data_IF_436009685072
#
_entry.id   IF_436009685072
#
_cell.length_a   1.000
_cell.length_b   1.000
_cell.length_c   1.000
_cell.angle_alpha   90.00
_cell.angle_beta   90.00
_cell.angle_gamma   90.00
#
_symmetry.space_group_name_H-M   'P 1'
#
loop_
_entity.id
_entity.type
_entity.pdbx_description
1 polymer ?
#
# COMPACT_ATOMS: atom_id res chain seq x y z
N UNK A 1 36.78 20.00 -19.86
CA UNK A 1 35.66 20.21 -18.56
C UNK A 1 34.90 19.36 -19.19
N UNK A 2 34.60 18.13 -18.54
CA UNK A 2 33.97 16.83 -19.03
C UNK A 2 33.33 16.02 -18.20
N UNK A 3 32.02 16.12 -18.77
CA UNK A 3 30.78 15.84 -17.74
C UNK A 3 30.39 14.48 -17.62
N UNK A 4 30.73 14.29 -16.43
CA UNK A 4 30.45 12.46 -15.61
C UNK A 4 29.20 12.43 -15.80
N UNK A 5 28.85 11.28 -16.87
CA UNK A 5 27.31 10.82 -16.70
C UNK A 5 27.52 9.54 -15.76
N UNK A 6 26.99 10.54 -14.20
CA UNK A 6 26.64 9.29 -13.24
C UNK A 6 25.47 8.66 -13.77
N UNK A 7 25.61 7.33 -14.23
CA UNK A 7 24.43 6.38 -14.52
C UNK A 7 23.70 6.10 -12.56
N UNK A 8 22.38 6.65 -12.43
CA UNK A 8 22.10 6.48 -11.45
C UNK A 8 21.23 4.90 -12.13
N UNK A 9 21.64 3.65 -11.79
CA UNK A 9 20.97 2.85 -11.02
C UNK A 9 19.48 2.68 -11.11
N UNK A 10 18.42 2.54 -12.26
CA UNK A 10 17.64 1.72 -11.54
C UNK A 10 17.55 1.24 -10.68
N UNK A 11 16.23 2.04 -9.59
CA UNK A 11 15.81 1.30 -8.07
C UNK A 11 14.59 0.46 -8.81
N UNK A 12 15.56 -0.80 -8.74
CA UNK A 12 14.57 -2.08 -9.33
C UNK A 12 13.86 -1.82 -8.20
N UNK A 13 12.76 -1.48 -7.68
CA UNK A 13 11.58 -1.80 -6.55
C UNK A 13 11.49 -3.45 -6.63
N UNK A 14 12.45 -4.14 -5.27
CA UNK A 14 12.30 -5.24 -5.48
C UNK A 14 11.06 -5.16 -5.23
N UNK A 15 9.97 -6.53 -5.29
CA UNK A 15 8.55 -6.66 -4.80
C UNK A 15 8.67 -6.79 -3.56
N UNK A 16 7.66 -6.14 -2.67
CA UNK A 16 7.42 -5.93 -1.49
C UNK A 16 7.19 -7.84 -1.10
N UNK A 17 8.59 -8.08 -0.79
CA UNK A 17 9.21 -9.71 0.20
C UNK A 17 8.23 -9.30 1.58
N UNK A 18 7.97 -10.64 1.88
CA UNK A 18 7.70 -10.80 3.19
C UNK A 18 9.45 -11.12 3.88
N UNK A 19 9.15 -9.98 4.86
CA UNK A 19 10.47 -10.70 5.68
C UNK A 19 9.89 -11.44 6.62
N UNK A 20 11.27 -12.51 6.58
CA UNK A 20 11.19 -13.93 7.41
C UNK A 20 11.22 -13.21 8.60
N UNK A 21 10.31 -13.96 9.61
CA UNK A 21 11.07 -13.72 10.80
C UNK A 21 11.48 -15.24 11.69
N UNK A 22 12.47 -15.56 12.01
CA UNK A 22 13.06 -16.88 12.71
C UNK A 22 12.39 -16.89 14.10
N UNK A 23 11.99 -18.00 14.47
CA UNK A 23 11.38 -18.46 15.90
C UNK A 23 10.06 -17.75 15.71
N UNK A 24 9.25 -16.68 15.34
CA UNK A 24 8.13 -16.21 15.48
C UNK A 24 7.03 -17.17 15.45
N UNK A 25 6.07 -16.98 15.72
CA UNK A 25 4.92 -17.38 15.62
C UNK A 25 3.79 -16.67 15.82
N UNK A 26 2.82 -16.03 14.61
CA UNK A 26 1.77 -15.30 15.12
C UNK A 26 0.19 -15.96 14.97
N UNK A 27 -0.06 -15.49 16.39
CA UNK A 27 -1.80 -15.58 16.82
C UNK A 27 -2.81 -14.85 16.45
N UNK A 28 -3.15 -15.41 15.38
CA UNK A 28 -4.26 -14.60 14.13
C UNK A 28 -5.56 -15.05 15.20
N UNK A 29 -5.98 -13.68 15.04
CA UNK A 29 -6.90 -13.36 15.93
C UNK A 29 -8.06 -12.41 15.41
N UNK A 30 -8.86 -11.77 15.81
CA UNK A 30 -10.22 -10.90 15.35
C UNK A 30 -9.82 -9.76 14.57
N UNK A 31 -8.05 -9.00 14.51
CA UNK A 31 -7.78 -8.27 13.70
C UNK A 31 -7.21 -8.51 12.53
N UNK A 32 -7.02 -9.51 12.22
CA UNK A 32 -6.39 -10.42 11.04
C UNK A 32 -7.59 -11.11 10.41
N UNK A 33 -7.70 -10.18 8.74
CA UNK A 33 -8.59 -10.43 7.66
C UNK A 33 -8.08 -11.36 6.75
N UNK A 34 -8.96 -12.08 6.50
CA UNK A 34 -8.42 -12.70 5.00
C UNK A 34 -8.68 -11.88 3.63
N UNK A 35 -9.63 -10.82 3.87
CA UNK A 35 -9.84 -10.05 2.78
C UNK A 35 -8.94 -8.68 2.62
N UNK A 36 -8.47 -7.69 1.97
CA UNK A 36 -8.37 -6.40 2.17
C UNK A 36 -9.65 -5.77 1.52
N UNK A 37 -10.01 -4.91 2.11
CA UNK A 37 -11.30 -3.88 1.23
C UNK A 37 -10.35 -2.43 1.23
N UNK A 38 -11.26 -1.83 0.36
CA UNK A 38 -10.82 -0.60 -0.69
C UNK A 38 -12.53 0.00 -0.50
N UNK A 39 -12.72 0.81 -0.09
CA UNK A 39 -14.23 1.22 0.49
C UNK A 39 -14.79 1.93 -0.76
N UNK A 40 -13.37 3.31 -0.69
CA UNK A 40 -13.71 4.43 -1.76
C UNK A 40 -13.97 3.72 -3.24
N UNK A 41 -13.26 2.83 -3.58
CA UNK A 41 -13.04 2.36 -4.81
C UNK A 41 -14.31 1.38 -4.67
N UNK A 42 -14.39 0.55 -3.79
CA UNK A 42 -15.21 -0.35 -3.98
C UNK A 42 -15.09 -1.68 -4.36
N UNK A 43 -13.64 -2.41 -3.76
CA UNK A 43 -13.12 -3.23 -4.17
C UNK A 43 -12.59 -4.36 -2.98
N UNK A 44 -12.60 -5.33 -3.17
CA UNK A 44 -12.76 -6.60 -1.78
C UNK A 44 -11.33 -7.28 -2.72
N UNK A 45 -10.32 -7.39 -2.19
CA UNK A 45 -9.33 -8.80 -2.54
C UNK A 45 -9.23 -9.83 -1.34
N UNK A 46 -9.45 -10.71 -1.92
CA UNK A 46 -9.63 -12.11 -0.94
C UNK A 46 -8.12 -12.68 -0.97
N UNK A 47 -7.91 -12.94 0.19
CA UNK A 47 -6.23 -13.49 0.62
C UNK A 47 -6.44 -15.21 -0.36
N UNK A 48 -5.01 -15.31 -0.10
CA UNK A 48 -4.70 -16.98 -0.04
C UNK A 48 -5.14 -17.72 1.09
N UNK A 49 -5.16 -18.98 1.06
CA UNK A 49 -4.88 -20.21 2.95
C UNK A 49 -3.60 -19.31 3.23
N UNK A 50 -3.38 -19.50 4.80
CA UNK A 50 -2.06 -18.98 5.41
C UNK A 50 -1.59 -17.36 5.26
N UNK A 51 -2.56 -16.55 4.53
CA UNK A 51 -2.18 -15.13 4.46
C UNK A 51 -3.06 -14.20 4.96
N UNK A 52 -2.86 -12.90 5.90
CA UNK A 52 -3.43 -12.32 6.93
C UNK A 52 -3.14 -11.14 6.34
N UNK A 53 -4.11 -10.29 6.71
CA UNK A 53 -4.06 -8.90 6.24
C UNK A 53 -4.33 -7.93 7.72
N UNK A 54 -3.86 -6.89 8.57
CA UNK A 54 -4.43 -6.32 9.79
C UNK A 54 -3.97 -5.36 9.46
N UNK A 55 -4.86 -4.00 9.55
CA UNK A 55 -5.05 -2.54 9.28
C UNK A 55 -5.57 -2.09 10.98
N UNK A 56 -4.21 -1.52 11.09
CA UNK A 56 -4.19 -0.55 12.42
C UNK A 56 -4.66 0.93 12.63
N UNK A 57 -5.23 1.48 11.17
CA UNK A 57 -6.09 2.17 11.16
C UNK A 57 -5.10 3.68 10.91
N UNK A 58 -5.66 4.88 11.65
CA UNK A 58 -4.53 6.07 12.28
C UNK A 58 -4.71 5.90 13.11
N UNK A 59 -2.96 6.30 13.61
CA UNK A 59 -1.98 6.30 14.68
C UNK A 59 -1.33 7.97 14.88
N UNK A 60 -0.88 7.78 16.42
CA UNK A 60 0.09 8.71 15.78
C UNK A 60 1.24 8.94 15.73
N UNK A 61 2.02 7.90 15.96
CA UNK A 61 3.19 7.57 15.85
C UNK A 61 3.53 6.83 14.50
N UNK A 62 3.91 6.31 13.56
CA UNK A 62 4.67 5.42 12.60
C UNK A 62 5.30 4.45 13.30
N UNK A 63 6.27 4.78 13.89
CA UNK A 63 7.33 4.60 14.02
C UNK A 63 7.37 3.60 15.83
N UNK A 64 6.58 4.24 16.41
CA UNK A 64 5.92 3.97 18.04
C UNK A 64 5.07 2.40 17.59
N UNK A 65 4.34 2.95 16.40
CA UNK A 65 3.21 1.45 16.22
C UNK A 65 3.87 0.58 15.35
N UNK A 66 4.85 0.43 15.21
CA UNK A 66 5.37 -0.60 13.83
C UNK A 66 6.26 -0.94 15.15
N UNK A 67 7.17 -0.32 16.44
CA UNK A 67 7.50 -1.23 17.52
C UNK A 67 6.44 -2.34 18.50
N UNK A 68 5.37 -1.53 18.29
CA UNK A 68 4.55 -2.24 19.46
C UNK A 68 3.88 -3.75 18.43
N UNK A 69 3.62 -3.48 17.12
CA UNK A 69 3.23 -4.75 16.48
C UNK A 69 4.97 -5.97 16.38
N UNK A 70 6.00 -5.14 16.49
CA UNK A 70 7.29 -5.84 16.90
C UNK A 70 7.02 -6.64 18.19
N UNK A 71 7.15 -5.79 18.63
CA UNK A 71 6.53 -6.32 20.45
C UNK A 71 5.91 -7.62 20.50
N UNK A 72 4.70 -7.63 19.82
CA UNK A 72 3.19 -7.72 20.55
C UNK A 72 3.54 -9.51 19.60
N UNK A 73 4.33 -9.35 18.45
CA UNK A 73 4.84 -11.15 17.90
C UNK A 73 6.17 -11.33 18.26
N UNK A 74 6.19 -10.87 19.94
CA UNK A 74 7.56 -11.26 20.06
C UNK A 74 8.71 -11.10 19.94
N UNK A 75 8.98 -10.20 18.77
CA UNK A 75 9.99 -9.74 17.95
C UNK A 75 10.91 -8.40 18.79
N UNK A 76 11.97 -8.62 19.37
CA UNK A 76 12.69 -7.62 20.04
C UNK A 76 13.70 -6.74 19.15
N UNK A 77 14.28 -7.74 17.87
CA UNK A 77 15.78 -6.87 17.79
C UNK A 77 15.47 -7.45 15.65
N UNK A 78 14.30 -6.71 15.39
CA UNK A 78 14.04 -6.63 13.88
C UNK A 78 14.33 -5.68 13.28
N UNK A 79 14.53 -5.03 12.07
CA UNK A 79 14.38 -3.48 11.92
C UNK A 79 13.78 -3.89 10.34
N UNK A 80 12.62 -4.17 9.82
CA UNK A 80 11.86 -4.61 8.94
C UNK A 80 12.85 -3.51 7.53
N UNK A 81 12.62 -4.39 5.82
CA UNK A 81 13.12 -3.76 5.16
C UNK A 81 11.76 -2.44 4.62
N UNK A 82 12.36 -1.60 5.10
CA UNK A 82 11.53 -0.25 4.65
C UNK A 82 12.03 0.16 3.19
N UNK A 83 11.00 0.22 2.12
CA UNK A 83 11.79 0.39 0.92
C UNK A 83 11.68 1.99 0.70
N UNK A 84 10.81 2.78 1.38
CA UNK A 84 10.44 4.10 1.28
C UNK A 84 9.93 3.67 2.82
N UNK A 85 10.27 5.02 3.68
CA UNK A 85 10.22 5.68 5.17
C UNK A 85 9.17 6.88 4.57
N UNK A 86 8.19 6.36 4.22
CA UNK A 86 6.68 6.86 3.61
C UNK A 86 6.38 8.02 5.12
N UNK A 87 6.30 9.06 4.77
CA UNK A 87 5.87 10.26 5.74
C UNK A 87 4.83 10.35 6.54
N UNK A 88 3.62 9.53 5.70
CA UNK A 88 2.21 9.77 6.26
C UNK A 88 1.70 8.00 6.39
N UNK A 89 2.11 7.00 5.64
CA UNK A 89 2.11 5.57 5.84
C UNK A 89 3.00 4.48 6.08
N UNK A 90 2.62 3.44 6.45
CA UNK A 90 3.35 2.68 6.67
C UNK A 90 2.68 0.71 6.26
N UNK A 91 3.62 0.04 5.44
CA UNK A 91 3.19 -1.23 5.83
C UNK A 91 4.21 -1.91 5.77
N UNK A 92 4.00 -3.33 6.27
CA UNK A 92 5.18 -4.37 6.93
C UNK A 92 4.29 -5.46 6.25
N UNK A 93 5.36 -6.26 5.89
CA UNK A 93 4.59 -8.03 5.30
C UNK A 93 5.48 -8.88 6.12
N UNK A 94 5.07 -9.99 6.90
CA UNK A 94 6.21 -10.64 7.31
C UNK A 94 6.00 -11.96 7.19
N UNK A 95 6.82 -12.71 7.16
CA UNK A 95 6.45 -14.47 7.07
C UNK A 95 7.10 -14.94 8.18
N UNK A 96 6.42 -15.90 8.57
CA UNK A 96 6.62 -16.60 9.82
C UNK A 96 6.68 -18.20 9.93
N UNK A 97 7.27 -18.73 11.23
CA UNK A 97 8.04 -19.92 10.46
C UNK A 97 7.42 -21.32 10.49
N UNK A 98 5.53 -21.19 10.71
CA UNK A 98 4.42 -21.83 10.66
C UNK A 98 3.85 -21.38 9.02
N UNK A 99 4.74 -20.97 8.27
CA UNK A 99 4.30 -20.46 7.41
C UNK A 99 3.39 -19.52 6.71
N UNK A 100 2.51 -19.45 7.95
CA UNK A 100 2.10 -17.76 7.52
C UNK A 100 2.92 -16.37 7.15
N UNK A 101 1.56 -16.04 6.08
CA UNK A 101 2.29 -14.44 5.88
C UNK A 101 1.57 -13.87 6.51
N UNK A 102 1.72 -12.14 7.13
CA UNK A 102 1.01 -11.16 7.44
C UNK A 102 1.58 -10.29 6.65
N UNK A 103 0.61 -9.05 6.37
CA UNK A 103 0.68 -7.62 5.82
C UNK A 103 -0.03 -6.49 6.65
N UNK A 104 0.64 -5.71 7.54
CA UNK A 104 0.18 -4.44 8.50
C UNK A 104 0.05 -3.25 7.84
N UNK A 105 -0.86 -3.06 7.88
CA UNK A 105 -0.91 -1.45 7.34
C UNK A 105 -1.43 -0.79 8.13
N UNK A 106 -0.62 0.69 8.59
CA UNK A 106 -1.34 1.79 9.28
C UNK A 106 -0.54 3.24 8.65
N UNK A 107 -1.68 4.25 8.89
CA UNK A 107 -1.29 5.95 8.94
C UNK A 107 -0.77 6.67 9.61
N UNK A 108 -0.53 7.68 9.66
CA UNK A 108 -0.97 9.02 10.43
C UNK A 108 -1.98 9.60 10.53
N UNK A 109 -2.57 9.86 11.64
CA UNK A 109 -3.83 10.69 11.87
C UNK A 109 -3.65 12.17 11.14
N UNK A 110 -4.64 12.30 10.42
CA UNK A 110 -4.53 13.73 9.30
C UNK A 110 -5.51 14.35 9.86
N UNK A 111 -5.70 15.67 9.93
CA UNK A 111 -7.28 16.39 10.59
C UNK A 111 -7.79 16.45 8.86
N UNK A 112 -7.37 15.80 7.49
CA UNK A 112 -8.08 15.75 7.00
C UNK A 112 -8.08 14.16 6.54
N UNK A 113 -9.29 13.85 6.90
CA UNK A 113 -9.55 12.52 6.75
C UNK A 113 -9.64 11.90 5.56
N UNK A 114 -10.25 12.67 4.59
CA UNK A 114 -10.21 11.95 3.08
C UNK A 114 -8.91 11.58 2.57
N UNK A 115 -7.52 12.64 3.14
CA UNK A 115 -6.57 12.08 2.34
C UNK A 115 -5.86 11.18 3.56
N UNK A 116 -5.92 11.33 5.00
CA UNK A 116 -6.12 10.18 5.82
C UNK A 116 -6.10 8.80 5.33
N UNK A 117 -8.07 8.48 4.54
CA UNK A 117 -8.36 7.50 4.31
C UNK A 117 -7.51 6.77 2.81
N UNK A 118 -6.91 7.76 1.86
CA UNK A 118 -6.93 7.51 0.67
C UNK A 118 -5.10 6.93 0.75
N UNK A 119 -4.44 7.97 1.76
CA UNK A 119 -2.61 7.05 2.51
C UNK A 119 -3.27 5.29 2.83
N UNK A 120 -4.58 5.29 3.28
CA UNK A 120 -4.79 4.00 3.66
C UNK A 120 -4.96 3.01 2.79
N UNK A 121 -5.50 3.83 2.14
CA UNK A 121 -5.90 2.99 0.49
C UNK A 121 -4.54 2.76 -0.46
N UNK A 122 -3.30 3.66 -0.50
CA UNK A 122 -2.17 3.38 -0.69
C UNK A 122 -1.46 2.65 -0.34
N UNK A 123 -1.38 2.46 1.28
CA UNK A 123 -0.67 1.23 2.19
C UNK A 123 -1.05 -0.17 1.93
N UNK A 124 -2.87 -0.42 1.69
CA UNK A 124 -3.13 -1.52 1.49
C UNK A 124 -2.65 -1.89 -0.09
N UNK A 125 -2.74 -1.12 -0.91
CA UNK A 125 -2.01 -1.55 -1.89
C UNK A 125 -0.84 -2.61 -2.07
N UNK A 126 0.05 -1.75 -1.05
CA UNK A 126 1.26 -2.38 -1.10
C UNK A 126 0.97 -4.02 -0.19
N UNK A 127 0.29 -4.11 0.51
CA UNK A 127 0.06 -5.34 0.88
C UNK A 127 -0.85 -6.10 0.03
N UNK A 128 -1.64 -5.68 -0.65
CA UNK A 128 -2.29 -6.60 -1.95
C UNK A 128 -0.78 -7.06 -3.07
N UNK A 129 0.33 -6.20 -3.15
CA UNK A 129 1.31 -6.38 -4.01
C UNK A 129 1.81 -7.69 -3.06
N UNK A 130 2.44 -7.34 -1.73
CA UNK A 130 2.83 -8.42 -1.08
C UNK A 130 1.94 -9.97 -0.54
N UNK A 131 0.66 -9.84 -0.51
CA UNK A 131 0.40 -11.06 -0.06
C UNK A 131 -0.24 -11.97 -1.39
N UNK A 132 -1.31 -11.04 -2.38
CA UNK A 132 -2.00 -11.83 -3.34
C UNK A 132 -1.35 -10.37 -4.93
N UNK A 133 -0.53 -10.63 -5.52
CA UNK A 133 -0.69 -9.58 -6.68
C UNK A 133 -1.39 -10.04 -7.91
N UNK A 134 -1.57 -11.41 -7.93
CA UNK A 134 -3.18 -11.48 -8.73
C UNK A 134 -4.41 -10.98 -8.36
N UNK A 135 -4.59 -10.26 -7.17
CA UNK A 135 -5.86 -9.54 -6.40
C UNK A 135 -5.68 -8.10 -6.96
N UNK A 136 -4.79 -7.71 -7.71
CA UNK A 136 -4.70 -6.45 -8.39
C UNK A 136 -5.61 -6.29 -9.10
N UNK A 137 -5.61 -6.94 -9.91
CA UNK A 137 -7.27 -7.35 -10.79
C UNK A 137 -8.53 -6.72 -10.58
N UNK A 138 -8.61 -7.16 -9.07
CA UNK A 138 -10.24 -7.20 -8.15
C UNK A 138 -10.38 -5.21 -8.16
N UNK A 139 -9.28 -4.86 -8.10
CA UNK A 139 -9.10 -3.40 -8.10
C UNK A 139 -9.33 -2.53 -9.51
N UNK A 140 -8.20 -3.25 -10.23
CA UNK A 140 -8.66 -2.70 -11.40
C UNK A 140 -10.24 -2.52 -12.23
N UNK A 141 -10.91 -3.77 -11.73
CA UNK A 141 -12.09 -4.16 -12.41
C UNK A 141 -13.30 -2.76 -11.32
N UNK A 142 -12.55 -2.60 -10.29
CA UNK A 142 -13.89 -1.81 -9.53
C UNK A 142 -13.39 -0.53 -10.12
N UNK A 143 -11.73 0.15 -10.40
CA UNK A 143 -11.58 1.41 -10.92
C UNK A 143 -12.45 1.21 -12.07
N UNK A 144 -12.67 0.60 -12.66
CA UNK A 144 -13.50 0.33 -14.41
C UNK A 144 -14.82 0.51 -14.11
N UNK A 145 -15.32 0.02 -12.96
CA UNK A 145 -16.63 0.27 -12.87
C UNK A 145 -17.61 1.71 -12.11
N UNK A 146 -15.87 2.45 -11.85
CA UNK A 146 -15.84 3.87 -10.88
C UNK A 146 -15.50 4.74 -12.73
N UNK A 147 -15.80 4.25 -14.36
CA UNK A 147 -15.34 4.70 -14.79
C UNK A 147 -13.75 4.89 -15.20
N UNK A 148 -12.89 4.09 -14.64
CA UNK A 148 -11.88 4.56 -14.59
C UNK A 148 -10.50 3.40 -15.43
N UNK A 149 -10.66 3.54 -16.92
CA UNK A 149 -9.76 2.06 -17.09
C UNK A 149 -8.61 1.96 -17.16
N UNK A 150 -7.71 1.65 -15.84
CA UNK A 150 -6.52 2.26 -15.70
C UNK A 150 -5.66 0.63 -15.68
N UNK A 151 -4.47 0.19 -16.02
CA UNK A 151 -4.10 -1.23 -15.85
C UNK A 151 -2.74 -0.89 -14.91
N UNK A 152 -3.09 -1.27 -13.54
CA UNK A 152 -2.05 -1.22 -12.53
C UNK A 152 -1.13 -2.08 -12.61
N UNK A 153 -1.15 -3.50 -13.02
CA UNK A 153 -0.28 -4.25 -13.73
C UNK A 153 0.74 -4.21 -14.52
N UNK A 154 2.09 -4.02 -13.80
CA UNK A 154 3.43 -3.97 -14.86
C UNK A 154 3.35 -2.26 -14.31
N UNK A 155 2.66 -1.54 -13.88
CA UNK A 155 3.13 0.10 -13.07
C UNK A 155 4.31 -0.34 -12.13
N UNK A 156 5.02 0.80 -11.55
CA UNK A 156 5.96 0.59 -10.79
C UNK A 156 4.80 1.03 -9.32
N UNK A 157 5.18 0.06 -8.29
CA UNK A 157 4.60 0.13 -7.20
C UNK A 157 4.12 1.29 -7.10
N UNK A 158 4.71 2.02 -6.40
CA UNK A 158 4.23 3.35 -5.60
C UNK A 158 3.87 4.20 -6.72
N UNK A 159 3.81 4.17 -8.18
CA UNK A 159 2.92 4.88 -9.22
C UNK A 159 1.36 3.95 -8.94
N UNK A 160 1.66 2.75 -8.86
CA UNK A 160 0.35 2.15 -8.96
C UNK A 160 -0.36 2.47 -7.46
N UNK A 161 0.04 2.61 -6.29
CA UNK A 161 -0.23 2.64 -5.42
C UNK A 161 -0.96 4.55 -5.14
N UNK A 162 -0.01 5.47 -5.61
CA UNK A 162 -0.45 6.49 -5.87
C UNK A 162 -1.63 6.73 -6.43
N UNK A 163 -1.66 6.20 -7.73
CA UNK A 163 -3.01 5.86 -8.79
C UNK A 163 -4.66 5.34 -8.02
N UNK A 164 -4.35 4.81 -6.87
CA UNK A 164 -5.05 4.13 -5.93
C UNK A 164 -5.37 5.30 -5.01
N UNK A 165 -4.25 5.99 -4.67
CA UNK A 165 -4.78 7.21 -3.25
C UNK A 165 -5.33 7.94 -4.15
N UNK A 166 -5.13 8.75 -5.23
CA UNK A 166 -5.27 9.77 -5.92
C UNK A 166 -6.96 9.39 -6.25
N UNK A 167 -7.32 8.51 -6.91
CA UNK A 167 -8.79 7.69 -7.56
C UNK A 167 -9.21 7.80 -6.01
N UNK A 168 -8.58 7.43 -4.60
CA UNK A 168 -10.31 7.77 -3.24
C UNK A 168 -10.37 9.18 -3.02
N UNK A 169 -8.99 9.67 -3.19
CA UNK A 169 -9.32 11.26 -3.27
C UNK A 169 -10.39 12.04 -4.02
N UNK A 170 -9.87 11.48 -5.20
CA UNK A 170 -11.21 11.94 -6.09
C UNK A 170 -12.77 11.43 -5.81
N UNK A 171 -12.65 10.21 -5.87
CA UNK A 171 -14.24 9.33 -5.38
C UNK A 171 -14.75 10.39 -3.91
N UNK A 172 -13.75 10.93 -3.10
CA UNK A 172 -13.83 11.59 -2.20
C UNK A 172 -14.68 12.92 -2.16
N UNK A 173 -14.77 13.12 -3.61
CA UNK A 173 -15.28 14.96 -4.04
C UNK A 173 -14.38 15.83 -4.16
N UNK A 174 -12.68 15.84 -4.21
CA UNK A 174 -11.87 16.47 -4.83
C UNK A 174 -11.74 16.21 -6.23
N UNK A 175 -11.70 17.22 -7.15
CA UNK A 175 -11.26 17.14 -8.44
C UNK A 175 -10.10 16.66 -8.59
N UNK A 176 -9.60 16.56 -9.85
CA UNK A 176 -8.17 15.77 -10.47
C UNK A 176 -7.59 16.91 -10.70
N UNK A 177 -8.09 17.86 -10.93
CA UNK A 177 -7.57 19.64 -11.53
C UNK A 177 -6.55 19.92 -10.40
N UNK A 178 -7.39 19.76 -9.02
CA UNK A 178 -6.72 20.15 -7.94
C UNK A 178 -6.20 19.50 -6.82
N UNK A 179 -5.63 18.52 -7.59
CA UNK A 179 -4.10 17.58 -6.91
C UNK A 179 -3.09 17.66 -7.33
N UNK A 180 -2.19 18.37 -6.85
CA UNK A 180 -0.98 18.77 -7.21
C UNK A 180 0.12 18.30 -6.10
N UNK A 181 1.08 18.01 -6.86
CA UNK A 181 2.54 17.32 -5.70
C UNK A 181 3.55 17.14 -6.65
N UNK A 182 4.02 16.08 -5.90
CA UNK A 182 5.65 15.46 -6.39
C UNK A 182 5.44 15.12 -7.89
N UNK A 183 6.38 14.59 -9.06
CA UNK A 183 6.22 14.49 -10.11
C UNK A 183 5.66 12.90 -10.22
N UNK A 184 5.23 12.31 -8.82
CA UNK A 184 4.53 10.78 -8.84
C UNK A 184 3.06 11.18 -8.91
N UNK A 185 3.03 11.67 -8.17
CA UNK A 185 1.48 12.93 -8.39
C UNK A 185 0.91 12.76 -9.45
N UNK A 186 1.66 13.99 -10.18
CA UNK A 186 1.25 14.59 -11.37
C UNK A 186 1.22 13.52 -12.52
N UNK A 187 2.01 12.16 -12.73
CA UNK A 187 2.05 11.25 -13.34
C UNK A 187 0.59 10.31 -13.23
N UNK A 188 0.93 10.15 -11.90
CA UNK A 188 -0.63 9.02 -11.16
C UNK A 188 -2.17 10.43 -11.69
N UNK A 189 -2.08 11.64 -11.82
CA UNK A 189 -3.08 12.62 -11.74
C UNK A 189 -3.30 12.49 -13.57
N UNK A 190 -2.42 12.38 -14.54
CA UNK A 190 -2.53 12.11 -15.96
C UNK A 190 -2.57 10.57 -16.40
N UNK A 191 -2.32 9.88 -15.82
CA UNK A 191 -3.40 8.64 -16.00
C UNK A 191 -4.67 8.28 -15.58
N UNK A 192 -4.85 9.23 -14.42
CA UNK A 192 -6.33 8.91 -14.10
C UNK A 192 -7.46 9.89 -14.95
N UNK A 193 -7.19 11.21 -15.63
CA UNK A 193 -7.42 12.09 -16.36
C UNK A 193 -7.75 11.31 -17.95
N UNK A 194 -6.53 10.55 -18.14
CA UNK A 194 -6.72 9.72 -20.05
C UNK A 194 -7.04 8.29 -19.80
N UNK A 195 -7.65 7.77 -18.75
CA UNK A 195 -8.18 6.51 -18.00
C UNK A 195 -9.64 6.64 -18.27
N UNK A 196 -10.22 8.38 -17.91
CA UNK A 196 -11.49 8.24 -17.74
C UNK A 196 -12.50 8.47 -18.58
N UNK A 197 -13.04 7.30 -19.23
CA UNK A 197 -14.51 6.98 -19.60
C UNK A 197 -15.18 8.14 -19.77
N UNK A 198 -15.62 8.61 -20.68
CA UNK A 198 -16.44 9.59 -20.55
C UNK A 198 -17.99 8.86 -20.67
#
# INVERSE_FOLDING_TARGET
MTLKITCWLLLLALPAFADKVPGARVRIDSRYKVVIDFNPIGATVRLPPNEYFRSDGFVEDLDAQEASILSEIGVKDFTPSDANAAENGRSMCLEFDDGKKCSYAWCKKDTNLVFATARLEHEKYHSVIALNPAGVKDIEAAMQRRGFNVKLQGMDEELAATVVELLTVHLSGVKLDELTGSELVVQAVDILRKSRQR
#
